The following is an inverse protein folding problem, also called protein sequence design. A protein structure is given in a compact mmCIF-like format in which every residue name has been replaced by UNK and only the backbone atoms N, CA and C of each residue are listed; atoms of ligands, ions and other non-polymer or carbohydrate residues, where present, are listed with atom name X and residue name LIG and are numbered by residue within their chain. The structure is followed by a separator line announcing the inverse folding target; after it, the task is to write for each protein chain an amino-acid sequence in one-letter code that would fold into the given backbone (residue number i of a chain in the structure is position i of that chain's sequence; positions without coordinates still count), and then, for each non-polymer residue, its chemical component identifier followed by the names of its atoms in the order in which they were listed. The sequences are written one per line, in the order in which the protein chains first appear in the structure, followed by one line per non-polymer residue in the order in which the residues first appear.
data_IF_590289409154
#
_entry.id   IF_590289409154
#
_cell.length_a   1.000
_cell.length_b   1.000
_cell.length_c   1.000
_cell.angle_alpha   90.00
_cell.angle_beta   90.00
_cell.angle_gamma   90.00
#
_symmetry.space_group_name_H-M   'P 1'
#
loop_
_entity.id
_entity.type
_entity.pdbx_description
1 polymer ?
#
# COMPACT_ATOMS: atom_id res chain seq x y z
N UNK A 1 6.22 -55.13 -58.08
CA UNK A 1 6.70 -53.40 -58.37
C UNK A 1 6.24 -52.84 -57.20
N UNK A 2 7.47 -52.30 -56.76
CA UNK A 2 8.16 -51.26 -56.21
C UNK A 2 7.27 -50.08 -55.39
N UNK A 3 7.60 -49.49 -54.75
CA UNK A 3 9.27 -48.96 -53.72
C UNK A 3 8.86 -48.26 -53.07
N UNK A 4 9.19 -47.90 -51.49
CA UNK A 4 10.30 -47.56 -51.02
C UNK A 4 10.73 -46.43 -50.97
N UNK A 5 11.03 -45.98 -50.07
CA UNK A 5 11.61 -44.33 -49.92
C UNK A 5 10.51 -43.09 -48.80
N UNK A 6 11.43 -42.92 -47.36
CA UNK A 6 12.40 -42.85 -47.51
C UNK A 6 12.54 -42.39 -46.00
N UNK A 7 12.75 -43.27 -45.13
CA UNK A 7 13.29 -42.50 -43.26
C UNK A 7 14.25 -42.02 -43.61
N UNK A 8 14.43 -40.55 -43.77
CA UNK A 8 15.26 -39.41 -43.75
C UNK A 8 15.29 -37.93 -43.02
N UNK A 9 14.53 -37.91 -42.01
CA UNK A 9 14.35 -36.53 -41.46
C UNK A 9 14.28 -36.42 -40.40
N UNK A 10 14.59 -36.83 -39.49
CA UNK A 10 14.67 -36.74 -37.76
C UNK A 10 15.72 -36.61 -37.15
N UNK A 11 17.64 -36.27 -37.62
CA UNK A 11 18.38 -36.40 -37.08
C UNK A 11 19.16 -34.94 -36.74
N UNK A 12 18.46 -33.66 -37.48
CA UNK A 12 19.09 -32.77 -37.94
C UNK A 12 18.29 -31.79 -37.14
N UNK A 13 17.33 -32.08 -36.47
CA UNK A 13 16.80 -31.42 -35.41
C UNK A 13 17.20 -31.26 -33.41
N UNK A 14 17.63 -32.48 -33.20
CA UNK A 14 18.71 -32.22 -32.00
C UNK A 14 19.84 -31.89 -31.95
N UNK A 15 20.70 -31.58 -33.37
CA UNK A 15 21.99 -30.94 -32.73
C UNK A 15 21.71 -29.86 -32.66
N UNK A 16 20.98 -29.38 -33.70
CA UNK A 16 21.08 -27.55 -32.99
C UNK A 16 19.79 -27.01 -31.84
N UNK A 17 19.66 -27.67 -31.52
CA UNK A 17 19.44 -27.27 -29.59
C UNK A 17 19.98 -27.77 -28.69
N UNK A 18 21.19 -28.78 -29.04
CA UNK A 18 22.31 -28.41 -28.30
C UNK A 18 23.76 -27.43 -27.94
N UNK A 19 23.49 -27.03 -29.50
CA UNK A 19 24.30 -25.94 -30.08
C UNK A 19 24.38 -24.55 -28.87
N UNK A 20 22.68 -24.39 -29.43
CA UNK A 20 21.78 -23.32 -28.77
C UNK A 20 21.93 -22.95 -27.14
N UNK A 21 22.35 -24.39 -26.24
CA UNK A 21 22.47 -24.44 -24.94
C UNK A 21 24.01 -24.05 -25.12
N UNK A 22 24.98 -24.42 -25.68
CA UNK A 22 26.52 -24.08 -24.96
C UNK A 22 26.81 -22.49 -25.32
N UNK A 23 25.77 -22.06 -26.34
CA UNK A 23 26.01 -20.50 -26.40
C UNK A 23 25.74 -19.61 -24.80
N UNK A 24 24.53 -20.04 -24.38
CA UNK A 24 23.60 -19.48 -23.29
C UNK A 24 24.62 -19.37 -22.04
N UNK A 25 25.92 -20.14 -22.14
CA UNK A 25 26.45 -20.43 -20.55
C UNK A 25 27.45 -19.46 -21.00
N UNK A 26 27.98 -18.74 -21.89
CA UNK A 26 29.30 -17.96 -21.79
C UNK A 26 28.62 -16.66 -21.83
N UNK A 27 27.40 -15.85 -21.72
CA UNK A 27 26.69 -14.79 -21.20
C UNK A 27 26.49 -13.93 -20.50
N UNK A 28 26.88 -14.59 -19.08
CA UNK A 28 26.75 -13.66 -17.68
C UNK A 28 27.54 -13.28 -16.92
N UNK A 29 28.16 -12.34 -17.88
CA UNK A 29 29.37 -11.24 -17.43
C UNK A 29 29.38 -10.10 -17.86
N UNK A 30 28.08 -9.40 -17.63
CA UNK A 30 28.01 -7.86 -18.08
C UNK A 30 26.51 -7.51 -17.59
N UNK A 31 26.09 -7.61 -16.59
CA UNK A 31 24.87 -6.68 -15.98
C UNK A 31 24.67 -6.70 -14.53
N UNK A 32 26.27 -6.46 -13.93
CA UNK A 32 26.22 -6.06 -12.57
C UNK A 32 26.51 -4.33 -12.30
N UNK A 33 26.13 -3.50 -13.30
CA UNK A 33 25.97 -2.08 -12.99
C UNK A 33 24.71 -1.39 -13.29
N UNK A 34 23.72 -1.58 -13.17
CA UNK A 34 22.41 -1.15 -13.06
C UNK A 34 21.65 -1.45 -11.72
N UNK A 35 21.44 -2.21 -10.87
CA UNK A 35 21.10 -3.12 -9.23
C UNK A 35 21.22 -2.21 -8.16
N UNK A 36 22.63 -1.23 -8.47
CA UNK A 36 23.16 -0.32 -7.40
C UNK A 36 22.11 0.94 -7.28
N UNK A 37 21.32 1.51 -7.94
CA UNK A 37 20.75 2.82 -8.00
C UNK A 37 19.34 2.98 -7.49
N UNK A 38 19.11 1.73 -7.10
CA UNK A 38 17.82 1.91 -5.64
C UNK A 38 18.32 1.29 -4.69
N UNK A 39 18.22 1.92 -3.43
CA UNK A 39 17.94 1.47 -1.93
C UNK A 39 17.15 0.50 -1.54
N UNK A 40 17.76 -1.06 -1.55
CA UNK A 40 16.87 -2.27 -1.75
C UNK A 40 16.54 -1.87 0.28
N UNK A 41 15.55 -1.37 0.40
CA UNK A 41 15.80 -1.50 2.12
C UNK A 41 15.86 -3.23 2.69
N UNK A 42 16.34 -3.02 3.28
CA UNK A 42 17.45 -4.68 3.97
C UNK A 42 16.31 -5.06 4.64
N UNK A 43 16.20 -6.30 4.61
CA UNK A 43 14.88 -7.40 5.56
C UNK A 43 14.89 -7.15 6.92
N UNK A 44 15.90 -6.90 7.54
CA UNK A 44 16.25 -6.51 9.04
C UNK A 44 15.35 -5.02 9.39
N UNK A 45 14.84 -3.73 8.68
CA UNK A 45 14.41 -2.63 8.24
C UNK A 45 13.14 -2.65 7.88
N UNK A 46 12.79 -3.41 6.81
CA UNK A 46 11.50 -3.87 7.39
C UNK A 46 10.78 -5.08 8.64
N UNK A 47 11.59 -5.60 8.80
CA UNK A 47 11.22 -6.42 9.82
C UNK A 47 10.76 -5.07 11.25
N UNK A 48 11.99 -4.52 11.62
CA UNK A 48 11.71 -3.23 12.71
C UNK A 48 10.67 -2.03 11.92
N UNK A 49 10.30 -1.74 10.81
CA UNK A 49 9.14 -0.93 10.41
C UNK A 49 8.01 -1.75 10.91
N UNK A 50 7.75 -2.82 10.59
CA UNK A 50 6.18 -3.68 10.94
C UNK A 50 6.30 -4.19 12.34
N UNK A 51 7.69 -4.09 13.01
CA UNK A 51 7.44 -4.46 14.80
C UNK A 51 6.92 -2.69 15.30
N UNK A 52 7.84 -1.92 15.08
CA UNK A 52 7.27 -0.60 15.18
C UNK A 52 6.38 0.31 15.41
N UNK A 53 5.90 -0.49 14.16
CA UNK A 53 4.13 -0.07 13.50
C UNK A 53 2.83 -0.62 14.22
N UNK A 54 3.54 -1.84 14.81
CA UNK A 54 2.38 -2.40 15.71
C UNK A 54 2.76 -2.23 17.29
N UNK A 55 3.88 -2.16 17.77
CA UNK A 55 3.80 -1.85 18.89
C UNK A 55 5.00 -0.46 18.99
N UNK A 56 4.60 0.48 18.75
CA UNK A 56 5.15 1.85 19.10
C UNK A 56 5.84 2.42 20.06
N UNK A 57 5.42 2.40 21.06
CA UNK A 57 5.78 2.43 22.26
C UNK A 57 6.87 1.05 22.81
N UNK A 58 6.99 0.59 22.12
CA UNK A 58 8.43 -0.24 22.68
C UNK A 58 9.34 0.16 22.80
N UNK A 59 10.24 -0.24 24.04
CA UNK A 59 11.59 0.28 23.99
C UNK A 59 12.55 0.58 22.33
N UNK A 60 12.68 -0.62 21.95
CA UNK A 60 13.10 -0.96 20.74
C UNK A 60 12.74 0.18 19.76
N UNK A 61 11.52 0.72 19.66
CA UNK A 61 11.27 1.37 18.85
C UNK A 61 11.17 3.20 19.56
N UNK A 62 11.66 3.19 20.23
CA UNK A 62 11.85 4.67 20.65
C UNK A 62 12.40 5.63 19.54
N UNK A 63 13.18 5.17 19.47
CA UNK A 63 14.47 6.31 18.06
C UNK A 63 14.20 6.16 16.64
N UNK A 64 12.76 4.95 16.51
CA UNK A 64 12.22 4.82 15.40
C UNK A 64 11.22 5.19 14.65
N UNK A 65 10.77 5.92 13.82
CA UNK A 65 9.32 6.42 13.22
C UNK A 65 8.87 5.47 12.36
N UNK A 66 7.95 4.78 12.42
CA UNK A 66 7.78 3.95 11.26
C UNK A 66 6.77 5.04 9.85
N UNK A 67 6.89 4.08 8.75
CA UNK A 67 6.14 4.92 7.75
C UNK A 67 6.40 6.00 7.73
N UNK A 68 5.54 6.75 6.76
CA UNK A 68 5.88 8.44 6.20
C UNK A 68 4.78 9.05 7.32
N UNK A 69 5.50 10.58 7.02
CA UNK A 69 4.70 11.54 7.92
C UNK A 69 3.50 11.95 7.26
N UNK A 70 2.34 12.04 7.91
CA UNK A 70 1.15 12.72 7.02
C UNK A 70 1.36 14.06 7.14
N UNK A 71 0.80 14.56 5.91
CA UNK A 71 0.83 16.01 5.69
C UNK A 71 -0.47 16.22 5.22
N UNK A 72 -1.36 17.82 4.83
CA UNK A 72 -1.98 18.59 4.39
C UNK A 72 -2.35 18.67 3.31
N UNK A 73 -3.12 19.15 2.56
CA UNK A 73 -2.88 19.84 0.82
C UNK A 73 -1.97 20.34 1.04
N UNK A 74 -1.44 21.51 1.59
CA UNK A 74 -0.61 21.91 1.67
C UNK A 74 0.90 21.35 1.10
N UNK A 75 0.77 20.41 2.00
CA UNK A 75 2.32 19.32 2.09
C UNK A 75 3.01 19.51 3.38
N UNK A 76 1.96 20.54 4.07
CA UNK A 76 2.73 20.88 5.50
C UNK A 76 2.75 19.44 6.90
N UNK A 77 3.39 19.00 7.43
CA UNK A 77 3.06 17.85 8.88
C UNK A 77 2.31 18.15 9.54
N UNK A 78 1.05 17.21 10.00
CA UNK A 78 0.68 17.04 10.31
C UNK A 78 1.11 17.09 12.19
N UNK A 79 0.47 18.18 12.92
CA UNK A 79 0.91 18.28 14.69
C UNK A 79 0.10 17.89 15.24
N UNK A 80 -0.10 16.48 15.87
CA UNK A 80 -1.24 15.63 16.33
C UNK A 80 -1.83 16.60 17.41
N UNK A 81 -0.59 17.73 17.99
CA UNK A 81 -1.47 19.06 18.91
C UNK A 81 -2.27 19.99 18.58
N UNK A 82 -2.18 20.25 17.46
CA UNK A 82 -2.48 21.67 16.73
C UNK A 82 -3.97 20.44 15.32
N UNK A 83 -3.96 19.55 14.66
CA UNK A 83 -5.21 18.84 14.60
C UNK A 83 -6.25 18.13 15.67
N UNK A 84 -5.83 18.33 16.80
CA UNK A 84 -6.93 17.30 17.91
C UNK A 84 -7.20 19.16 18.55
N UNK A 85 -6.53 20.34 18.43
CA UNK A 85 -7.39 21.31 19.04
C UNK A 85 -8.21 21.47 18.30
N UNK A 86 -8.35 21.26 16.82
CA UNK A 86 -9.91 21.56 15.62
C UNK A 86 -10.40 20.48 15.64
N UNK A 87 -10.55 19.42 16.03
CA UNK A 87 -11.20 18.26 15.25
C UNK A 87 -12.01 17.60 16.51
N UNK A 88 -13.27 17.04 16.17
CA UNK A 88 -14.27 16.80 16.58
C UNK A 88 -14.24 15.54 16.68
N UNK A 89 -15.08 14.67 17.81
CA UNK A 89 -15.30 13.42 17.38
C UNK A 89 -16.33 13.39 16.59
N UNK A 90 -16.01 12.06 15.42
CA UNK A 90 -16.25 11.63 14.17
C UNK A 90 -15.71 12.18 13.06
N UNK A 91 -14.78 13.24 13.24
CA UNK A 91 -14.23 13.38 12.08
C UNK A 91 -13.14 12.85 11.13
N UNK A 92 -13.29 12.67 9.77
CA UNK A 92 -12.88 12.05 8.93
C UNK A 92 -11.63 13.12 8.53
N UNK A 93 -10.44 13.41 8.85
CA UNK A 93 -9.98 14.22 8.58
C UNK A 93 -8.43 13.74 6.89
N UNK A 94 -8.66 14.25 5.75
CA UNK A 94 -8.34 14.14 5.04
C UNK A 94 -6.80 14.20 4.85
N UNK A 95 -5.91 13.51 4.88
CA UNK A 95 -4.19 13.64 4.73
C UNK A 95 -3.57 12.73 3.50
N UNK A 96 -2.40 13.35 3.31
CA UNK A 96 -1.42 13.07 2.40
C UNK A 96 -0.09 12.53 2.92
N UNK A 97 0.98 11.82 2.65
CA UNK A 97 2.35 11.42 2.56
C UNK A 97 2.34 10.05 2.17
N UNK A 98 1.57 9.39 1.06
CA UNK A 98 1.79 7.79 0.66
C UNK A 98 1.63 8.14 -0.34
N UNK A 99 2.07 7.14 -1.48
CA UNK A 99 2.61 6.98 -3.00
C UNK A 99 0.96 6.82 -3.39
N UNK A 100 0.29 5.74 -3.17
CA UNK A 100 -1.15 5.32 -3.22
C UNK A 100 -1.22 4.55 -1.54
N UNK A 101 -2.26 5.03 -1.03
CA UNK A 101 -3.61 5.83 -1.71
C UNK A 101 -3.13 7.58 -1.57
N UNK A 102 -3.26 8.22 -2.57
CA UNK A 102 -2.79 9.92 -2.34
C UNK A 102 -3.75 10.21 -1.51
N UNK A 103 -4.58 10.13 -0.88
CA UNK A 103 -5.41 10.48 -0.01
C UNK A 103 -5.86 9.61 0.82
N UNK A 104 -5.72 9.95 2.41
CA UNK A 104 -5.75 8.59 3.34
C UNK A 104 -6.68 9.18 4.42
N UNK A 105 -8.12 9.57 5.35
CA UNK A 105 -8.57 9.36 5.89
C UNK A 105 -8.44 9.16 7.42
N UNK A 106 -8.10 10.44 7.96
CA UNK A 106 -8.43 9.93 10.14
C UNK A 106 -8.94 9.64 10.44
N UNK A 107 -8.62 8.86 11.13
CA UNK A 107 -10.44 9.04 12.27
C UNK A 107 -10.03 9.60 13.51
N UNK A 108 -10.98 10.64 13.87
CA UNK A 108 -11.37 10.88 15.54
C UNK A 108 -12.01 10.03 16.47
N UNK A 109 -11.34 9.62 17.11
CA UNK A 109 -12.52 8.82 18.20
C UNK A 109 -12.80 9.59 19.25
N UNK A 110 -13.48 9.49 20.39
CA UNK A 110 -13.68 9.65 21.49
C UNK A 110 -12.55 10.06 22.77
N UNK A 111 -12.49 11.10 22.92
CA UNK A 111 -11.70 11.91 23.78
C UNK A 111 -10.52 12.47 23.10
N UNK A 112 -10.58 13.43 22.22
CA UNK A 112 -10.05 13.57 20.85
C UNK A 112 -8.80 12.83 20.78
N UNK A 113 -8.79 11.60 19.75
CA UNK A 113 -7.69 10.88 19.97
C UNK A 113 -7.93 10.42 18.54
N UNK A 114 -6.41 10.51 17.71
CA UNK A 114 -6.24 9.95 16.32
C UNK A 114 -5.89 8.15 16.55
N UNK A 115 -7.18 7.73 15.98
CA UNK A 115 -7.36 6.00 15.71
C UNK A 115 -5.95 5.64 14.92
N UNK A 116 -5.63 4.53 16.04
CA UNK A 116 -4.49 3.73 15.20
C UNK A 116 -4.74 3.01 13.77
N UNK A 117 -5.66 3.65 12.76
CA UNK A 117 -5.57 3.11 11.86
C UNK A 117 -6.37 4.70 11.04
N UNK A 118 -6.40 4.69 9.43
CA UNK A 118 -6.58 5.51 8.99
C UNK A 118 -7.58 5.08 7.54
N UNK A 119 -8.21 5.33 6.86
CA UNK A 119 -9.36 4.88 5.90
C UNK A 119 -8.66 5.46 4.83
N UNK A 120 -8.05 4.66 3.78
CA UNK A 120 -8.00 4.25 2.71
C UNK A 120 -9.21 5.20 1.06
N UNK A 121 -8.77 6.44 0.83
CA UNK A 121 -9.26 7.00 -0.32
C UNK A 121 -10.12 6.18 -1.57
N UNK A 122 -8.88 4.80 -1.63
CA UNK A 122 -9.58 3.85 -2.96
C UNK A 122 -10.57 3.49 -2.80
N UNK A 123 -11.32 3.74 -3.72
CA UNK A 123 -12.75 2.66 -3.91
C UNK A 123 -12.19 1.49 -4.22
N UNK A 124 -13.22 -0.05 -3.63
CA UNK A 124 -13.05 -1.04 -4.00
C UNK A 124 -13.55 -1.72 -5.16
N UNK A 125 -14.50 -1.13 -6.33
CA UNK A 125 -14.92 -1.31 -7.33
C UNK A 125 -13.59 -1.51 -8.31
N UNK A 126 -13.23 -0.08 -8.80
CA UNK A 126 -12.22 0.31 -9.73
C UNK A 126 -10.94 1.02 -9.63
N UNK A 127 -10.79 1.36 -7.87
CA UNK A 127 -10.06 2.35 -7.45
C UNK A 127 -9.47 3.75 -7.82
N UNK A 128 -11.17 4.40 -8.10
CA UNK A 128 -11.52 5.56 -7.87
C UNK A 128 -11.12 6.00 -6.57
N UNK A 129 -10.61 7.67 -6.57
CA UNK A 129 -10.79 8.04 -5.40
C UNK A 129 -12.21 8.99 -4.83
N UNK A 130 -13.10 8.18 -3.41
CA UNK A 130 -14.00 8.15 -2.79
C UNK A 130 -13.50 9.73 -1.93
N UNK A 131 -14.73 10.59 -1.69
CA UNK A 131 -14.68 11.53 -0.92
C UNK A 131 -15.29 11.57 0.19
N UNK A 132 -15.27 12.02 1.24
CA UNK A 132 -15.60 12.20 2.41
C UNK A 132 -17.01 13.05 2.80
N UNK A 133 -18.18 12.74 3.03
CA UNK A 133 -19.02 13.85 3.45
C UNK A 133 -20.22 13.73 4.26
N UNK A 134 -19.31 14.76 5.21
CA UNK A 134 -19.94 14.66 6.88
C UNK A 134 -21.53 14.99 6.91
N UNK A 135 -22.10 15.59 5.90
CA UNK A 135 -23.58 15.22 6.54
C UNK A 135 -24.34 14.56 6.37
N UNK A 136 -23.77 13.84 4.93
CA UNK A 136 -24.73 12.56 5.10
C UNK A 136 -23.67 10.82 5.58
N UNK A 137 -22.20 11.55 6.48
CA UNK A 137 -21.65 10.48 7.25
C UNK A 137 -21.08 9.55 6.41
N UNK A 138 -20.69 9.28 5.48
CA UNK A 138 -20.75 8.77 3.77
C UNK A 138 -19.32 9.11 3.60
N UNK A 139 -18.65 8.13 3.18
CA UNK A 139 -18.13 8.38 1.72
C UNK A 139 -18.09 7.85 0.34
N UNK A 140 -18.76 8.82 -0.45
CA UNK A 140 -19.05 8.33 -1.58
C UNK A 140 -17.79 8.45 -2.66
N UNK A 141 -18.06 7.88 -3.55
CA UNK A 141 -17.44 7.07 -4.64
C UNK A 141 -18.00 8.09 -6.11
N UNK A 142 -17.01 9.02 -7.23
CA UNK A 142 -18.10 9.74 -7.85
C UNK A 142 -18.14 8.85 -9.23
N UNK A 143 -17.28 8.12 -9.39
CA UNK A 143 -17.21 6.82 -10.70
C UNK A 143 -18.43 6.09 -10.99
N UNK A 144 -19.04 5.24 -9.87
CA UNK A 144 -19.90 4.73 -10.37
C UNK A 144 -21.00 4.55 -9.01
N UNK A 145 -21.01 5.41 -8.41
CA UNK A 145 -22.00 5.99 -7.26
C UNK A 145 -21.57 4.33 -6.06
N UNK A 146 -20.59 3.91 -5.61
CA UNK A 146 -20.38 3.32 -4.52
C UNK A 146 -20.52 3.92 -3.14
N UNK A 147 -20.91 3.85 -1.93
CA UNK A 147 -21.16 4.22 -0.79
C UNK A 147 -20.98 3.53 0.29
N UNK A 148 -20.04 4.45 1.11
CA UNK A 148 -19.27 3.48 2.30
C UNK A 148 -19.99 4.27 3.39
N UNK A 149 -19.52 3.30 4.41
CA UNK A 149 -20.13 4.11 6.34
C UNK A 149 -18.96 4.76 6.79
N UNK A 150 -18.95 5.60 7.42
CA UNK A 150 -18.12 6.36 8.46
C UNK A 150 -17.14 5.70 9.03
N UNK A 151 -17.44 3.96 9.44
CA UNK A 151 -16.24 3.04 9.17
C UNK A 151 -15.46 2.51 8.17
N UNK A 152 -15.94 2.94 6.67
CA UNK A 152 -15.59 2.33 5.40
C UNK A 152 -15.88 0.94 4.82
N UNK A 153 -17.14 0.80 5.63
CA UNK A 153 -17.76 -0.48 5.12
C UNK A 153 -18.89 -0.42 4.03
N UNK A 154 -19.09 -0.92 2.85
CA UNK A 154 -20.08 -0.74 1.89
C UNK A 154 -21.05 -1.27 2.34
N UNK A 155 -21.95 0.49 2.04
CA UNK A 155 -23.19 0.61 2.03
C UNK A 155 -24.53 0.32 1.13
N UNK A 156 -23.46 1.15 -0.65
CA UNK A 156 -24.18 0.95 -1.87
C UNK A 156 -23.31 0.59 -2.67
N UNK A 157 -23.84 0.26 -3.79
CA UNK A 157 -22.95 0.18 -5.26
C UNK A 157 -22.26 -0.37 -5.56
N UNK A 158 -21.63 -0.67 -6.55
CA UNK A 158 -21.12 -1.89 -7.12
C UNK A 158 -20.11 -2.33 -6.25
N UNK A 159 -19.43 -1.67 -5.44
CA UNK A 159 -18.28 -2.04 -4.69
C UNK A 159 -18.95 -3.63 -4.29
N UNK A 160 -18.37 -4.18 -3.57
CA UNK A 160 -17.95 -5.33 -2.91
C UNK A 160 -17.86 -5.77 -1.63
N UNK A 161 -16.07 -4.87 -1.47
CA UNK A 161 -15.56 -5.18 -0.46
C UNK A 161 -15.29 -3.50 0.80
N UNK A 162 -15.08 -3.43 1.77
CA UNK A 162 -14.71 -2.14 2.64
C UNK A 162 -13.55 -1.31 2.22
N UNK A 163 -13.24 -0.48 2.37
CA UNK A 163 -12.43 0.75 2.06
C UNK A 163 -11.08 0.04 2.86
N UNK A 164 -10.28 0.00 2.49
CA UNK A 164 -8.70 -0.79 3.32
C UNK A 164 -8.45 0.38 4.32
N UNK A 165 -7.80 -0.30 5.99
CA UNK A 165 -7.45 0.16 6.53
C UNK A 165 -6.17 0.14 6.67
N UNK A 166 -5.24 1.44 6.99
CA UNK A 166 -3.75 1.17 7.20
C UNK A 166 -3.70 1.62 8.58
N UNK A 167 -2.48 1.18 8.84
CA UNK A 167 -1.82 1.42 10.12
C UNK A 167 -1.35 3.41 10.77
N UNK A 168 -2.06 3.73 11.34
CA UNK A 168 -1.41 4.90 11.91
C UNK A 168 -0.69 5.45 13.38
N UNK A 169 0.62 5.60 13.16
CA UNK A 169 1.41 5.34 14.48
C UNK A 169 1.08 7.30 14.70
N UNK A 170 1.05 7.35 16.11
CA UNK A 170 1.35 8.77 16.81
C UNK A 170 2.17 8.84 17.62
N UNK A 171 3.53 9.59 17.19
CA UNK A 171 4.48 9.55 17.94
C UNK A 171 5.28 11.02 17.98
N UNK A 172 6.26 11.50 18.79
CA UNK A 172 6.75 12.46 18.74
C UNK A 172 5.78 13.87 17.73
N UNK A 173 4.63 13.96 18.24
CA UNK A 173 4.03 15.07 18.38
C UNK A 173 3.59 14.88 16.71
N UNK A 174 4.26 13.74 15.77
CA UNK A 174 3.76 13.95 14.14
C UNK A 174 2.62 12.47 14.06
N UNK A 175 1.78 12.50 13.04
CA UNK A 175 1.40 11.34 12.34
C UNK A 175 1.52 11.11 11.17
N UNK A 176 2.08 9.59 11.00
CA UNK A 176 2.22 8.80 10.60
C UNK A 176 1.50 7.66 9.87
N UNK A 177 1.80 7.16 8.52
CA UNK A 177 1.05 6.93 8.01
C UNK A 177 1.50 5.34 7.32
N UNK A 178 1.03 3.88 7.86
CA UNK A 178 2.01 2.64 7.50
C UNK A 178 1.48 2.29 6.03
N UNK A 179 2.38 1.93 4.87
CA UNK A 179 2.08 1.50 3.79
C UNK A 179 1.54 -0.10 4.08
N UNK A 180 1.10 -0.39 4.39
CA UNK A 180 0.46 -1.99 4.54
C UNK A 180 -1.29 -2.10 4.87
N UNK A 181 -1.43 -2.97 4.89
CA UNK A 181 -2.51 -3.82 5.20
C UNK A 181 -2.64 -3.27 6.59
N UNK A 182 -3.81 -3.64 7.77
CA UNK A 182 -4.12 -4.57 8.96
C UNK A 182 -4.36 -5.76 8.90
N UNK A 183 -3.50 -5.88 9.63
CA UNK A 183 -3.84 -7.32 9.91
C UNK A 183 -4.75 -7.75 10.68
N UNK A 184 -5.16 -7.05 11.79
CA UNK A 184 -6.86 -7.37 12.43
C UNK A 184 -7.65 -5.77 11.84
N UNK A 185 -8.72 -6.15 11.71
CA UNK A 185 -9.36 -4.85 11.19
C UNK A 185 -10.36 -4.43 12.93
N UNK A 186 -10.40 -3.10 13.39
CA UNK A 186 -10.69 -2.96 14.54
C UNK A 186 -12.34 -2.56 14.25
N UNK A 187 -12.81 -2.88 13.11
CA UNK A 187 -14.09 -2.32 12.85
C UNK A 187 -15.09 -3.67 12.89
#
# INVERSE_FOLDING_TARGET
MSENLNHHKSWTSLKKRRDFCKYMVGGAIASTGIGYLFPQRSQSQENLENFCSSYPLNSRCENYLPGVSATDENEQLIQVNKLLASATLGDRIPVRGLTRPKVTYLVINEGPEIAQYAISSICTHFGCTVNWDAESNKFNCPCHGSQYDSQGQVVRGPAKRSLALLPVVVKQNQVRLVNRKLEREPR
#
